data_IF_315617061687
#
_entry.id   IF_315617061687
#
_cell.length_a   1.000
_cell.length_b   1.000
_cell.length_c   1.000
_cell.angle_alpha   90.00
_cell.angle_beta   90.00
_cell.angle_gamma   90.00
#
_symmetry.space_group_name_H-M   'P 1'
#
loop_
_entity.id
_entity.type
_entity.pdbx_description
1 polymer ?
#
# COMPACT_ATOMS: atom_id res chain seq x y z
N UNK A 1 -18.42 35.39 26.30
CA UNK A 1 -19.52 35.81 25.14
C UNK A 1 -19.10 36.24 23.61
N UNK A 2 -19.43 35.92 23.08
CA UNK A 2 -18.93 35.99 20.85
C UNK A 2 -17.87 36.15 20.52
N UNK A 3 -17.91 34.91 19.62
CA UNK A 3 -17.22 34.97 18.91
C UNK A 3 -16.14 33.49 18.81
N UNK A 4 -17.00 32.17 17.94
CA UNK A 4 -16.51 30.90 17.40
C UNK A 4 -18.26 30.77 16.57
N UNK A 5 -17.35 30.00 15.43
CA UNK A 5 -18.14 29.53 14.41
C UNK A 5 -18.07 30.16 13.05
N UNK A 6 -16.88 30.25 12.33
CA UNK A 6 -17.48 30.22 10.72
C UNK A 6 -16.20 29.76 10.58
N UNK A 7 -16.16 28.17 10.43
CA UNK A 7 -15.58 27.17 9.01
C UNK A 7 -16.46 25.77 9.61
N UNK A 8 -17.30 25.31 9.08
CA UNK A 8 -18.28 24.71 8.40
C UNK A 8 -19.38 24.80 8.16
N UNK A 9 -18.91 24.86 6.39
CA UNK A 9 -20.38 24.14 5.34
C UNK A 9 -20.01 24.58 4.21
N UNK A 10 -18.81 24.33 3.65
CA UNK A 10 -17.80 24.47 2.38
C UNK A 10 -17.78 23.02 1.39
N UNK A 11 -18.57 21.82 2.07
CA UNK A 11 -18.39 20.42 1.36
C UNK A 11 -19.61 19.94 1.18
N UNK A 12 -21.06 20.54 1.04
CA UNK A 12 -22.11 20.00 0.59
C UNK A 12 -23.05 20.47 -0.37
N UNK A 13 -22.51 21.12 -1.38
CA UNK A 13 -23.17 21.98 -2.58
C UNK A 13 -22.29 21.67 -4.19
N UNK A 14 -21.90 20.49 -4.17
CA UNK A 14 -21.86 19.73 -5.54
C UNK A 14 -22.59 18.64 -5.95
N UNK A 15 -24.09 18.90 -5.58
CA UNK A 15 -24.25 17.14 -6.17
C UNK A 15 -25.97 17.95 -7.10
N UNK A 16 -25.92 18.80 -7.94
CA UNK A 16 -27.36 18.97 -8.60
C UNK A 16 -26.55 19.17 -10.01
N UNK A 17 -26.57 18.39 -10.94
CA UNK A 17 -26.31 18.43 -12.49
C UNK A 17 -25.99 16.99 -12.94
N UNK A 18 -26.02 16.34 -12.57
CA UNK A 18 -25.80 15.19 -13.19
C UNK A 18 -27.27 14.01 -13.63
N UNK A 19 -27.25 14.28 -14.93
CA UNK A 19 -28.52 13.35 -15.87
C UNK A 19 -28.23 12.19 -15.44
N UNK A 20 -29.43 11.16 -15.41
CA UNK A 20 -29.56 10.17 -14.65
C UNK A 20 -28.64 9.27 -15.95
N UNK A 21 -27.78 9.03 -16.11
CA UNK A 21 -27.02 7.70 -17.08
C UNK A 21 -27.87 6.24 -17.03
N UNK A 22 -28.18 5.80 -18.36
CA UNK A 22 -28.74 4.40 -18.12
C UNK A 22 -28.97 3.42 -17.45
N UNK A 23 -29.70 2.09 -16.82
CA UNK A 23 -29.76 1.24 -16.08
C UNK A 23 -28.66 -0.16 -16.95
N UNK A 24 -27.64 0.02 -16.89
CA UNK A 24 -27.43 -1.10 -17.63
C UNK A 24 -27.09 -2.14 -16.66
N UNK A 25 -27.90 -3.03 -15.84
CA UNK A 25 -27.57 -3.51 -14.88
C UNK A 25 -27.17 -4.92 -15.78
N UNK A 26 -25.86 -4.90 -15.81
CA UNK A 26 -25.51 -6.83 -16.68
C UNK A 26 -23.72 -6.46 -16.43
N UNK A 27 -22.88 -5.25 -16.79
CA UNK A 27 -21.53 -5.28 -17.22
C UNK A 27 -20.57 -4.72 -16.21
N UNK A 28 -20.96 -3.74 -15.07
CA UNK A 28 -20.81 -2.73 -14.33
C UNK A 28 -19.40 -3.96 -13.41
N UNK A 29 -19.11 -4.75 -13.75
CA UNK A 29 -18.03 -5.86 -12.67
C UNK A 29 -17.35 -6.24 -13.71
N UNK A 30 -16.59 -5.87 -14.91
CA UNK A 30 -15.98 -5.98 -15.83
C UNK A 30 -14.86 -4.95 -16.34
N UNK A 31 -14.19 -5.03 -16.31
CA UNK A 31 -12.75 -3.79 -17.08
C UNK A 31 -12.89 -4.11 -18.81
N UNK A 32 -12.28 -2.57 -18.72
CA UNK A 32 -12.39 -2.49 -20.26
C UNK A 32 -12.44 -3.38 -21.41
N UNK A 33 -11.56 -4.77 -21.07
CA UNK A 33 -11.73 -5.86 -21.73
C UNK A 33 -12.39 -7.07 -21.42
N UNK A 34 -12.95 -6.56 -20.98
CA UNK A 34 -14.48 -8.04 -20.25
C UNK A 34 -13.83 -8.82 -18.99
N UNK A 35 -12.89 -8.52 -18.47
CA UNK A 35 -12.17 -9.14 -17.78
C UNK A 35 -12.50 -8.93 -16.31
N UNK A 36 -12.88 -9.70 -15.06
CA UNK A 36 -13.27 -9.78 -14.16
C UNK A 36 -12.18 -8.50 -13.17
N UNK A 37 -12.65 -7.22 -12.49
CA UNK A 37 -11.93 -6.41 -11.85
C UNK A 37 -11.13 -7.32 -10.81
N UNK A 38 -9.91 -7.57 -10.84
CA UNK A 38 -9.25 -8.46 -9.92
C UNK A 38 -8.45 -7.42 -9.16
N UNK A 39 -8.53 -7.91 -8.03
CA UNK A 39 -7.37 -7.13 -6.95
C UNK A 39 -6.08 -7.49 -7.54
N UNK A 40 -5.31 -7.36 -7.75
CA UNK A 40 -4.15 -7.89 -7.75
C UNK A 40 -3.02 -7.67 -6.55
N UNK A 41 -1.93 -9.04 -6.65
CA UNK A 41 -1.45 -8.92 -5.39
C UNK A 41 -0.30 -8.46 -5.54
N UNK A 42 0.15 -7.50 -4.78
CA UNK A 42 1.48 -6.51 -4.74
C UNK A 42 2.23 -7.39 -4.96
N UNK A 43 3.93 -7.28 -5.70
CA UNK A 43 4.89 -7.64 -5.64
C UNK A 43 5.50 -7.03 -4.57
N UNK A 44 5.33 -5.60 -4.11
CA UNK A 44 5.97 -5.03 -3.13
C UNK A 44 5.96 -5.56 -1.91
N UNK A 45 6.20 -5.27 -0.59
CA UNK A 45 6.38 -5.88 0.44
C UNK A 45 4.94 -4.85 2.04
N UNK A 46 5.28 -3.15 0.68
CA UNK A 46 4.13 -2.87 1.32
C UNK A 46 3.25 -2.28 0.11
N UNK A 47 2.10 -2.09 -0.02
CA UNK A 47 0.94 -2.17 -1.24
C UNK A 47 1.25 -0.96 -1.49
N UNK A 48 1.50 -0.80 -3.00
CA UNK A 48 1.22 0.75 -3.74
C UNK A 48 0.21 0.66 -4.31
N UNK A 49 -0.84 1.71 -4.40
CA UNK A 49 -2.18 2.13 -4.53
C UNK A 49 -2.53 1.29 -6.04
N UNK A 50 -1.32 1.90 -7.24
CA UNK A 50 -1.44 1.24 -8.17
C UNK A 50 -1.08 -0.17 -8.73
N UNK A 51 -1.55 -1.08 -9.18
CA UNK A 51 -0.73 -2.31 -9.43
C UNK A 51 -1.23 -2.41 -10.92
N UNK A 52 -0.01 -2.98 -11.78
CA UNK A 52 -0.57 -2.92 -13.18
C UNK A 52 -1.19 -2.62 -13.85
N UNK A 53 -1.74 -0.87 -13.76
CA UNK A 53 -1.91 -0.52 -14.54
C UNK A 53 -1.93 -0.19 -15.85
N UNK A 54 -2.59 -0.11 -16.71
CA UNK A 54 -1.36 -0.09 -18.26
C UNK A 54 -1.81 1.60 -18.88
N UNK A 55 -2.69 2.29 -18.04
CA UNK A 55 -2.71 3.84 -18.28
C UNK A 55 -1.62 4.43 -18.59
N UNK A 56 -1.22 5.23 -19.30
CA UNK A 56 0.19 6.32 -19.76
C UNK A 56 0.43 6.94 -18.20
N UNK A 57 -1.11 7.22 -17.77
CA UNK A 57 -0.77 8.14 -16.54
C UNK A 57 -1.77 7.87 -15.75
N UNK A 58 -1.94 7.95 -14.18
CA UNK A 58 -2.83 7.73 -13.09
C UNK A 58 -2.20 8.03 -12.40
N UNK A 59 -3.81 8.89 -11.59
CA UNK A 59 -3.32 9.18 -10.50
C UNK A 59 -4.42 9.05 -9.19
N UNK A 60 -4.15 8.99 -8.01
CA UNK A 60 -4.92 8.77 -6.74
C UNK A 60 -4.81 10.13 -5.72
N UNK A 61 -5.77 10.24 -4.91
CA UNK A 61 -5.90 10.94 -3.75
C UNK A 61 -6.42 9.48 -2.52
N UNK A 62 -5.71 9.66 -1.27
CA UNK A 62 -6.10 9.00 -0.68
C UNK A 62 -5.91 9.17 0.86
N UNK A 63 -7.23 9.20 1.55
CA UNK A 63 -7.28 9.41 3.01
C UNK A 63 -6.82 8.02 3.78
N UNK A 64 -5.79 8.11 4.57
CA UNK A 64 -5.69 7.22 5.72
C UNK A 64 -5.98 7.23 7.15
N UNK A 65 -6.36 6.64 8.29
CA UNK A 65 -6.61 6.92 9.45
C UNK A 65 -6.32 5.34 10.06
N UNK A 66 -5.11 5.56 11.27
CA UNK A 66 -4.72 4.04 12.36
C UNK A 66 -6.27 4.12 12.88
N UNK A 67 -6.57 2.72 13.08
CA UNK A 67 -7.87 2.55 14.18
C UNK A 67 -7.60 2.78 15.68
N UNK A 68 -6.62 3.27 16.05
CA UNK A 68 -6.39 3.98 17.58
C UNK A 68 -5.51 4.83 17.17
N UNK A 69 -4.89 5.89 18.41
CA UNK A 69 -3.98 6.27 19.07
C UNK A 69 -2.49 5.88 18.79
N UNK A 70 -1.97 6.23 18.66
CA UNK A 70 -0.61 5.75 18.68
C UNK A 70 0.27 6.62 19.89
N UNK A 71 1.55 6.51 20.36
CA UNK A 71 2.40 7.78 20.22
C UNK A 71 3.66 8.02 19.63
N UNK A 72 3.47 8.82 19.25
CA UNK A 72 4.24 9.62 17.87
C UNK A 72 5.55 10.81 18.06
N UNK A 73 6.48 11.00 17.77
CA UNK A 73 7.50 11.32 18.44
C UNK A 73 7.55 12.75 17.33
N UNK A 74 7.35 13.62 17.87
CA UNK A 74 6.93 15.31 16.30
C UNK A 74 7.97 15.94 16.72
N UNK A 75 8.52 16.30 15.71
CA UNK A 75 9.41 17.21 16.13
C UNK A 75 9.05 18.81 16.54
N UNK A 76 9.84 18.92 17.20
CA UNK A 76 9.66 20.78 18.47
C UNK A 76 11.03 21.62 17.64
N UNK A 77 12.09 21.16 17.51
CA UNK A 77 13.23 21.89 17.04
C UNK A 77 14.24 20.80 16.11
N UNK A 78 15.30 21.27 15.68
CA UNK A 78 16.09 20.04 14.61
C UNK A 78 16.75 19.15 15.76
N UNK A 79 16.87 19.23 17.03
CA UNK A 79 17.02 18.35 17.60
C UNK A 79 16.42 17.87 18.86
N UNK A 80 14.91 18.31 19.17
CA UNK A 80 14.23 17.79 20.04
C UNK A 80 13.35 17.62 19.03
N UNK A 81 12.23 16.56 20.04
CA UNK A 81 10.86 16.42 19.71
C UNK A 81 10.23 15.90 20.95
N UNK A 82 8.98 15.93 20.90
CA UNK A 82 7.79 15.72 21.86
C UNK A 82 7.20 14.29 21.81
N UNK A 83 6.75 13.86 22.38
CA UNK A 83 5.58 12.90 22.38
C UNK A 83 4.46 13.19 22.50
N UNK A 84 3.41 12.67 21.46
CA UNK A 84 1.88 13.06 21.30
C UNK A 84 1.35 12.04 20.81
N UNK A 85 0.34 11.86 21.67
CA UNK A 85 -0.73 10.60 21.36
C UNK A 85 -2.03 11.28 20.40
N UNK A 86 -1.79 10.81 19.15
CA UNK A 86 -2.79 10.90 18.19
C UNK A 86 -3.64 9.47 17.04
N UNK A 87 -3.97 9.65 16.72
CA UNK A 87 -4.69 9.28 15.32
C UNK A 87 -3.25 9.19 14.56
N UNK A 88 -2.87 8.49 13.46
CA UNK A 88 -1.91 8.76 12.75
C UNK A 88 -2.82 8.93 11.43
N UNK A 89 -3.05 10.04 11.01
CA UNK A 89 -3.70 9.98 9.63
C UNK A 89 -2.96 10.86 8.56
N UNK A 90 -3.52 10.45 7.81
CA UNK A 90 -2.16 10.65 6.43
C UNK A 90 -3.23 10.71 5.30
N UNK A 91 -2.94 12.14 4.26
CA UNK A 91 -3.42 12.36 3.07
C UNK A 91 -2.42 11.76 1.96
N UNK A 92 -2.48 11.13 1.09
CA UNK A 92 -1.61 10.67 0.04
C UNK A 92 -2.17 11.30 -1.67
N UNK A 93 -1.02 11.76 -2.18
CA UNK A 93 -1.60 11.81 -3.93
C UNK A 93 -0.56 10.56 -4.37
N UNK A 94 -0.60 10.21 -4.98
CA UNK A 94 0.16 9.20 -5.78
C UNK A 94 -0.33 8.96 -7.06
N UNK A 95 1.22 9.11 -7.90
CA UNK A 95 0.99 9.65 -9.71
C UNK A 95 1.94 8.21 -9.93
N UNK A 96 1.84 8.06 -11.40
CA UNK A 96 2.12 6.25 -11.56
C UNK A 96 2.15 6.70 -13.35
N UNK A 97 3.44 6.89 -13.85
CA UNK A 97 3.37 6.83 -15.49
C UNK A 97 3.67 5.49 -15.81
N UNK A 98 3.29 4.71 -17.11
CA UNK A 98 3.28 4.01 -17.37
C UNK A 98 3.68 3.68 -18.91
N UNK A 99 4.95 3.81 -19.00
CA UNK A 99 5.37 4.33 -20.46
C UNK A 99 5.22 3.09 -21.44
N UNK A 100 5.24 1.64 -21.45
CA UNK A 100 5.06 0.46 -22.18
C UNK A 100 4.61 -0.61 -21.03
N UNK A 101 3.07 -1.31 -21.72
CA UNK A 101 2.86 -1.95 -20.95
C UNK A 101 2.76 -2.15 -19.40
N UNK A 102 3.22 -3.09 -18.80
CA UNK A 102 3.27 -2.86 -17.16
C UNK A 102 4.82 -2.39 -16.48
N UNK A 103 5.46 -1.81 -17.23
CA UNK A 103 6.47 -0.79 -17.04
C UNK A 103 5.70 0.08 -16.26
N UNK A 104 6.05 1.00 -15.20
CA UNK A 104 5.75 1.39 -14.24
C UNK A 104 7.35 2.66 -13.62
N UNK A 105 6.71 4.03 -13.18
CA UNK A 105 7.73 4.71 -12.40
C UNK A 105 6.16 5.17 -11.70
N UNK A 106 6.68 4.97 -10.35
CA UNK A 106 4.98 5.32 -8.80
C UNK A 106 5.90 6.59 -8.20
N UNK A 107 5.26 7.45 -7.53
CA UNK A 107 5.42 8.18 -6.61
C UNK A 107 4.11 8.49 -5.34
N UNK A 108 4.65 8.33 -4.74
CA UNK A 108 3.25 8.38 -3.44
C UNK A 108 3.68 9.81 -2.44
N UNK A 109 3.58 11.04 -2.47
CA UNK A 109 3.61 11.87 -1.75
C UNK A 109 2.51 11.45 0.03
N UNK A 110 2.91 12.11 1.06
CA UNK A 110 2.33 11.87 2.03
C UNK A 110 2.24 13.44 2.51
N UNK A 111 1.23 13.67 3.04
CA UNK A 111 0.72 14.83 3.83
C UNK A 111 0.33 14.41 5.43
N UNK A 112 0.49 14.56 6.12
CA UNK A 112 0.21 14.14 7.66
C UNK A 112 -1.24 15.50 7.78
N UNK A 113 -2.43 15.02 8.12
CA UNK A 113 -3.52 16.01 8.70
C UNK A 113 -3.46 16.67 9.43
N UNK A 114 -2.47 16.16 10.84
CA UNK A 114 -2.35 16.98 11.83
C UNK A 114 -0.25 16.49 11.91
N UNK A 115 0.53 17.05 12.90
CA UNK A 115 1.32 17.01 13.28
C UNK A 115 2.55 15.86 12.41
N UNK A 116 3.43 16.09 12.35
CA UNK A 116 4.15 15.60 11.08
C UNK A 116 5.40 14.72 12.16
N UNK A 117 5.59 13.52 11.78
CA UNK A 117 6.18 12.76 12.94
C UNK A 117 7.55 12.72 12.22
N UNK A 118 8.56 12.44 13.28
CA UNK A 118 10.25 12.83 12.52
C UNK A 118 10.44 11.61 11.74
N UNK A 119 9.64 10.26 11.89
CA UNK A 119 9.63 9.19 11.14
C UNK A 119 9.20 8.89 10.17
N UNK A 120 8.05 9.80 9.55
CA UNK A 120 7.43 9.80 8.56
C UNK A 120 8.14 10.74 7.40
N UNK A 121 8.56 9.51 6.57
CA UNK A 121 8.77 9.94 4.79
C UNK A 121 8.42 11.04 4.12
N UNK A 122 8.69 12.03 4.11
CA UNK A 122 7.45 12.68 3.10
C UNK A 122 7.07 12.22 1.41
N UNK A 123 8.01 10.81 0.98
CA UNK A 123 7.32 10.31 -0.10
C UNK A 123 7.43 9.03 -0.17
N UNK A 124 7.21 8.08 -1.09
CA UNK A 124 7.58 6.52 -1.30
C UNK A 124 7.78 7.03 -2.91
N UNK A 125 8.48 5.87 -3.17
CA UNK A 125 8.72 5.59 -4.71
C UNK A 125 8.96 3.88 -5.47
N UNK A 126 8.57 3.66 -6.12
CA UNK A 126 8.39 2.49 -6.66
C UNK A 126 8.68 2.43 -8.28
N UNK A 127 9.65 1.51 -8.70
CA UNK A 127 9.57 1.35 -10.74
C UNK A 127 10.32 0.04 -10.64
N UNK A 128 9.76 -0.09 -12.31
CA UNK A 128 10.29 -1.83 -12.61
C UNK A 128 8.68 -2.10 -13.55
N UNK A 129 9.10 -3.48 -13.73
CA UNK A 129 8.37 -3.95 -14.14
C UNK A 129 7.14 -4.80 -13.60
N UNK A 130 5.42 -4.67 -13.26
CA UNK A 130 4.79 -5.33 -12.21
C UNK A 130 3.02 -5.64 -13.22
N UNK A 131 3.53 -7.09 -13.72
CA UNK A 131 1.79 -7.61 -14.67
C UNK A 131 1.50 -8.39 -13.20
N UNK A 132 -0.08 -7.64 -13.64
CA UNK A 132 -0.58 -8.88 -12.45
C UNK A 132 -1.24 -10.18 -13.01
N UNK A 133 -1.40 -10.05 -13.73
CA UNK A 133 -1.64 -11.64 -14.20
C UNK A 133 -0.98 -12.78 -14.14
N UNK A 134 -1.55 -13.86 -13.82
CA UNK A 134 -1.23 -14.89 -13.23
C UNK A 134 -0.41 -15.52 -14.57
N UNK A 135 1.12 -16.31 -14.58
CA UNK A 135 1.46 -17.32 -15.13
C UNK A 135 2.66 -15.98 -15.31
N UNK A 136 2.84 -15.06 -14.91
CA UNK A 136 4.10 -13.57 -14.95
C UNK A 136 4.62 -13.57 -14.15
N UNK A 137 5.99 -12.66 -14.53
CA UNK A 137 7.38 -12.21 -13.39
C UNK A 137 6.78 -10.53 -13.40
N UNK A 138 7.28 -10.47 -12.24
CA UNK A 138 7.37 -8.95 -11.79
C UNK A 138 8.88 -8.86 -11.03
N UNK A 139 9.36 -7.94 -11.58
CA UNK A 139 10.80 -7.01 -11.34
C UNK A 139 10.62 -5.54 -10.82
N UNK A 140 10.40 -5.02 -9.56
CA UNK A 140 10.43 -3.73 -8.80
C UNK A 140 11.04 -3.57 -7.80
N UNK A 141 11.79 -2.55 -8.24
CA UNK A 141 12.27 -1.87 -6.98
C UNK A 141 11.53 -0.92 -6.23
N UNK A 142 11.67 -0.83 -4.60
CA UNK A 142 10.82 -0.05 -4.03
C UNK A 142 11.45 0.69 -3.00
N UNK A 143 11.21 1.57 -2.69
CA UNK A 143 11.89 2.45 -1.43
C UNK A 143 10.64 3.36 -0.61
N UNK A 144 10.74 2.69 0.74
CA UNK A 144 9.88 3.02 1.44
C UNK A 144 10.71 3.57 2.51
N UNK A 145 11.82 4.14 2.73
CA UNK A 145 12.98 4.64 3.47
C UNK A 145 12.70 5.87 4.17
N UNK A 146 13.42 6.82 4.90
CA UNK A 146 13.87 7.69 5.03
C UNK A 146 13.76 9.15 3.80
N UNK A 147 12.82 8.89 3.34
CA UNK A 147 12.63 9.99 2.29
C UNK A 147 12.29 11.48 2.03
N UNK A 148 12.89 12.61 2.10
CA UNK A 148 12.37 13.97 1.96
C UNK A 148 12.44 14.78 0.77
N UNK A 149 11.28 15.39 0.80
CA UNK A 149 11.61 16.59 -0.48
C UNK A 149 12.12 17.78 -0.05
N UNK A 150 12.07 17.99 0.97
CA UNK A 150 13.44 19.15 1.88
C UNK A 150 14.41 18.73 2.90
N UNK A 151 15.74 18.96 2.49
CA UNK A 151 16.87 18.46 3.49
C UNK A 151 17.65 20.30 3.77
N UNK A 152 18.15 20.16 5.11
CA UNK A 152 19.02 20.76 5.27
C UNK A 152 20.06 20.09 5.42
N UNK A 153 21.58 21.10 5.14
CA UNK A 153 23.10 20.81 5.45
C UNK A 153 23.45 19.88 4.57
N UNK A 154 24.20 18.91 4.51
CA UNK A 154 24.42 17.32 3.90
C UNK A 154 23.32 16.18 4.05
N UNK A 155 22.64 16.46 4.15
CA UNK A 155 21.21 15.33 3.98
C UNK A 155 20.66 14.69 3.48
N UNK A 156 20.59 13.56 2.85
CA UNK A 156 20.28 13.43 1.12
C UNK A 156 18.84 13.54 1.54
N UNK A 157 18.03 13.60 0.47
CA UNK A 157 16.83 13.11 0.27
C UNK A 157 16.40 12.14 0.27
N UNK A 158 17.22 11.21 -0.81
CA UNK A 158 16.83 9.58 -0.08
C UNK A 158 18.01 8.60 -0.61
N UNK A 159 17.96 7.36 0.74
CA UNK A 159 19.00 6.17 0.14
C UNK A 159 18.87 5.36 -0.55
N UNK A 160 19.17 5.53 -2.01
CA UNK A 160 18.57 4.49 -2.75
C UNK A 160 19.24 2.69 -2.70
N UNK A 161 20.19 2.72 -1.71
CA UNK A 161 20.48 1.56 -1.24
C UNK A 161 20.02 1.26 -0.06
N UNK A 162 18.86 1.66 0.36
CA UNK A 162 17.47 1.42 1.38
C UNK A 162 16.66 0.80 0.57
N UNK A 163 16.12 0.83 -0.65
CA UNK A 163 15.43 0.44 -1.24
C UNK A 163 15.45 -1.06 -1.37
N UNK A 164 14.22 -1.65 -1.50
CA UNK A 164 14.34 -2.97 -2.26
C UNK A 164 13.99 -3.38 -3.73
N UNK A 165 14.89 -4.03 -4.10
CA UNK A 165 14.82 -5.10 -4.98
C UNK A 165 14.00 -6.29 -4.90
N UNK A 166 12.83 -6.67 -5.98
CA UNK A 166 11.76 -7.82 -5.80
C UNK A 166 11.61 -8.21 -6.72
N UNK A 167 11.85 -9.70 -7.12
CA UNK A 167 11.26 -10.21 -7.94
C UNK A 167 10.01 -11.36 -8.08
N UNK A 168 9.01 -11.09 -8.17
CA UNK A 168 7.85 -12.03 -7.61
C UNK A 168 7.41 -12.62 -9.15
N UNK A 169 7.01 -14.47 -8.68
CA UNK A 169 6.04 -14.76 -9.91
C UNK A 169 4.60 -14.97 -9.28
N UNK A 170 4.09 -14.26 -10.49
CA UNK A 170 2.08 -14.75 -9.70
C UNK A 170 1.38 -16.03 -10.42
N UNK A 171 1.13 -16.71 -10.06
CA UNK A 171 0.64 -17.95 -10.50
C UNK A 171 -1.19 -17.87 -10.28
N UNK A 172 -2.02 -18.74 -10.77
CA UNK A 172 -2.72 -19.20 -10.35
C UNK A 172 -3.33 -20.90 -9.95
N UNK A 173 -3.59 -21.03 -8.80
CA UNK A 173 -3.94 -22.17 -8.39
C UNK A 173 -3.82 -23.33 -8.42
N UNK A 174 -3.56 -24.31 -8.68
CA UNK A 174 -4.07 -26.18 -9.46
C UNK A 174 -5.82 -25.78 -9.33
N UNK A 175 -6.42 -26.00 -10.53
CA UNK A 175 -7.78 -25.90 -10.77
C UNK A 175 -8.69 -26.83 -9.65
N UNK A 176 -8.39 -27.81 -8.92
CA UNK A 176 -8.74 -28.80 -7.33
C UNK A 176 -9.05 -27.51 -6.45
N UNK A 177 -7.75 -27.06 -6.42
CA UNK A 177 -7.80 -25.87 -5.23
C UNK A 177 -8.19 -24.77 -5.35
N UNK A 178 -8.14 -24.19 -6.77
CA UNK A 178 -8.89 -23.29 -7.21
C UNK A 178 -10.50 -23.28 -6.91
N UNK A 179 -10.97 -24.12 -7.43
CA UNK A 179 -12.67 -24.50 -7.12
C UNK A 179 -12.68 -24.89 -5.65
N UNK A 180 -12.06 -25.46 -4.87
CA UNK A 180 -12.33 -25.62 -3.35
C UNK A 180 -12.54 -24.33 -2.79
N UNK A 181 -11.92 -23.21 -3.25
CA UNK A 181 -11.06 -22.23 -2.90
C UNK A 181 -12.23 -20.91 -3.17
N UNK A 182 -12.69 -21.37 -4.41
CA UNK A 182 -13.64 -20.12 -5.31
C UNK A 182 -15.50 -20.35 -4.51
N UNK A 183 -15.71 -19.11 -3.75
CA UNK A 183 -16.77 -19.31 -3.13
C UNK A 183 -18.18 -18.99 -4.08
N UNK A 184 -17.85 -18.10 -5.30
CA UNK A 184 -18.59 -17.84 -6.32
C UNK A 184 -18.44 -17.72 -7.51
N UNK A 185 -19.18 -18.34 -8.31
CA UNK A 185 -18.40 -18.36 -9.65
C UNK A 185 -18.42 -16.55 -10.24
N UNK A 186 -17.35 -16.33 -10.67
CA UNK A 186 -16.91 -15.42 -11.53
C UNK A 186 -16.00 -14.43 -10.49
N UNK A 187 -15.82 -15.11 -9.40
CA UNK A 187 -14.60 -14.86 -8.23
C UNK A 187 -12.95 -15.24 -8.64
N UNK A 188 -12.41 -14.34 -8.68
CA UNK A 188 -10.65 -15.04 -8.81
C UNK A 188 -9.95 -15.03 -7.58
N UNK A 189 -8.76 -15.93 -7.31
CA UNK A 189 -7.71 -15.78 -6.57
C UNK A 189 -6.43 -15.81 -7.89
N UNK A 190 -5.45 -15.20 -7.44
CA UNK A 190 -4.03 -15.24 -8.07
C UNK A 190 -2.91 -15.13 -6.68
N UNK A 191 -2.34 -15.61 -6.39
CA UNK A 191 -1.09 -16.16 -5.71
C UNK A 191 0.26 -15.36 -6.30
N UNK A 192 1.24 -15.23 -5.45
CA UNK A 192 2.71 -15.31 -5.78
C UNK A 192 3.76 -15.38 -4.84
N UNK A 193 4.93 -15.72 -5.05
CA UNK A 193 5.83 -15.83 -4.71
C UNK A 193 7.16 -15.14 -5.06
N UNK A 194 8.03 -14.22 -4.34
CA UNK A 194 8.67 -13.69 -4.63
C UNK A 194 10.58 -13.86 -3.50
N UNK A 195 11.15 -12.97 -4.04
CA UNK A 195 12.60 -12.86 -3.08
C UNK A 195 13.06 -10.87 -3.10
N UNK A 196 13.10 -10.64 -2.08
CA UNK A 196 12.77 -9.30 -1.74
C UNK A 196 14.66 -9.14 -1.59
N UNK A 197 15.26 -8.46 -2.06
CA UNK A 197 16.91 -8.10 -1.60
C UNK A 197 16.94 -6.53 -0.97
N UNK A 198 17.90 -5.94 -0.02
CA UNK A 198 17.89 -4.70 -0.03
C UNK A 198 19.03 -4.89 0.73
N UNK A 199 19.88 -3.84 -0.12
CA UNK A 199 21.43 -3.13 -0.01
C UNK A 199 21.89 -3.07 1.48
N UNK A 200 21.23 -2.13 1.95
CA UNK A 200 21.41 -1.74 3.26
C UNK A 200 20.27 -1.16 3.85
N UNK A 201 20.32 -1.62 4.99
CA UNK A 201 19.09 -1.54 6.17
C UNK A 201 19.86 -1.12 7.23
N UNK A 202 19.03 -0.22 8.29
CA UNK A 202 18.81 -0.01 9.52
C UNK A 202 18.16 -1.24 10.51
N UNK A 203 19.59 -1.64 11.47
CA UNK A 203 19.39 -2.33 11.75
C UNK A 203 19.07 -1.88 13.52
N UNK A 204 18.08 -2.47 14.25
CA UNK A 204 18.02 -1.54 15.98
C UNK A 204 18.96 -2.61 17.05
N UNK A 205 19.28 -3.88 16.43
CA UNK A 205 20.10 -4.29 17.90
C UNK A 205 21.16 -4.37 17.63
N UNK A 206 21.87 -3.55 16.18
CA UNK A 206 23.44 -3.11 16.42
C UNK A 206 23.26 -1.37 16.64
N UNK A 207 21.97 -0.51 16.27
CA UNK A 207 21.68 0.46 16.25
C UNK A 207 23.01 0.88 15.08
N UNK A 208 22.93 0.28 13.71
CA UNK A 208 24.08 0.77 12.48
C UNK A 208 23.32 0.02 11.52
N UNK A 209 23.62 0.74 10.64
CA UNK A 209 23.44 0.00 9.09
C UNK A 209 24.42 -1.11 8.20
N UNK A 210 23.57 -2.26 8.94
CA UNK A 210 23.79 -3.66 7.99
C UNK A 210 23.52 -3.97 6.83
N UNK A 211 23.82 -4.77 5.76
CA UNK A 211 24.02 -4.75 4.66
C UNK A 211 22.76 -6.73 4.31
N UNK A 212 22.60 -6.48 2.99
CA UNK A 212 22.22 -7.66 2.37
C UNK A 212 21.13 -8.40 3.11
N UNK A 213 20.05 -7.56 3.15
CA UNK A 213 19.24 -8.17 3.67
C UNK A 213 18.01 -9.01 2.65
N UNK A 214 18.12 -10.36 3.45
CA UNK A 214 17.22 -10.76 2.34
C UNK A 214 15.78 -11.41 2.74
N UNK A 215 14.58 -11.09 2.06
CA UNK A 215 13.10 -11.72 2.13
C UNK A 215 12.30 -12.57 1.69
N UNK A 216 12.05 -13.65 1.58
CA UNK A 216 11.18 -14.71 1.11
C UNK A 216 9.64 -13.72 0.93
N UNK A 217 8.79 -13.89 0.02
CA UNK A 217 7.47 -13.46 0.23
C UNK A 217 6.39 -14.73 -0.41
N UNK A 218 5.14 -14.95 -0.02
CA UNK A 218 5.06 -15.42 -0.85
C UNK A 218 2.62 -14.94 -0.44
N UNK A 219 2.25 -14.66 -1.26
CA UNK A 219 0.83 -14.36 -0.91
C UNK A 219 -0.45 -14.77 -1.90
N UNK A 220 -1.50 -14.54 -1.70
CA UNK A 220 -2.62 -14.56 -2.58
C UNK A 220 -3.59 -13.63 -2.26
N UNK A 221 -4.18 -13.27 -3.23
CA UNK A 221 -5.23 -12.38 -3.34
C UNK A 221 -6.08 -12.76 -3.77
N UNK A 222 -7.92 -13.15 -3.27
CA UNK A 222 -8.96 -13.08 -3.47
C UNK A 222 -10.16 -11.99 -4.12
N UNK A 223 -10.66 -12.15 -4.87
CA UNK A 223 -11.62 -11.14 -5.05
C UNK A 223 -12.71 -11.50 -5.79
N UNK A 224 -13.39 -11.09 -5.02
CA UNK A 224 -15.31 -11.44 -5.22
C UNK A 224 -15.43 -10.62 -6.31
N UNK A 225 -16.55 -11.66 -7.19
CA UNK A 225 -17.38 -10.47 -8.29
C UNK A 225 -17.99 -9.33 -8.34
N UNK A 226 -18.22 -9.07 -6.76
CA UNK A 226 -18.96 -7.61 -6.13
C UNK A 226 -17.76 -6.40 -5.84
N UNK A 227 -16.66 -6.80 -6.10
CA UNK A 227 -15.53 -5.93 -6.37
C UNK A 227 -14.69 -6.10 -4.74
N UNK A 228 -15.06 -6.81 -3.68
CA UNK A 228 -14.57 -7.16 -2.19
C UNK A 228 -13.34 -7.69 -2.85
N UNK A 229 -12.23 -7.65 -2.07
CA UNK A 229 -11.05 -8.40 -2.00
C UNK A 229 -10.53 -8.68 -0.52
N UNK A 230 -9.73 -9.74 -0.67
CA UNK A 230 -9.11 -10.35 0.58
C UNK A 230 -7.63 -10.16 0.31
N UNK A 231 -6.56 -10.03 0.88
CA UNK A 231 -5.38 -10.39 0.32
C UNK A 231 -4.43 -10.60 1.85
N UNK A 232 -3.28 -11.40 1.39
CA UNK A 232 -2.66 -12.05 2.23
C UNK A 232 -1.25 -12.27 1.78
N UNK A 233 -0.17 -11.71 2.31
CA UNK A 233 1.18 -12.06 2.16
C UNK A 233 2.09 -12.59 3.40
N UNK A 234 2.52 -13.92 2.99
CA UNK A 234 3.92 -14.28 4.30
C UNK A 234 5.28 -13.84 4.15
N UNK A 235 6.08 -13.57 5.06
CA UNK A 235 6.93 -12.86 4.56
C UNK A 235 7.79 -14.15 5.96
N UNK A 236 9.18 -14.39 4.96
CA UNK A 236 10.43 -15.24 5.85
C UNK A 236 11.85 -14.80 5.57
N UNK A 237 12.18 -14.20 6.78
CA UNK A 237 13.74 -14.46 6.56
C UNK A 237 14.75 -15.49 6.84
N UNK A 238 15.59 -15.20 5.95
CA UNK A 238 16.21 -16.59 5.56
C UNK A 238 17.31 -16.53 6.91
N UNK A 239 17.65 -15.30 6.77
CA UNK A 239 18.69 -14.83 8.61
C UNK A 239 17.32 -14.46 9.02
N UNK A 240 16.84 -15.09 10.72
CA UNK A 240 15.84 -14.62 11.14
C UNK A 240 16.76 -12.86 11.80
N UNK A 241 18.09 -12.71 11.93
CA UNK A 241 18.76 -11.56 12.80
C UNK A 241 18.39 -10.40 12.18
N UNK A 242 17.55 -10.43 10.96
CA UNK A 242 17.49 -9.60 9.76
C UNK A 242 16.22 -9.20 10.17
N UNK A 243 15.21 -9.98 10.33
CA UNK A 243 14.34 -9.45 11.23
C UNK A 243 13.75 -8.08 12.32
N UNK A 244 13.57 -7.13 11.79
CA UNK A 244 12.95 -5.68 12.41
C UNK A 244 11.92 -6.30 13.44
N UNK A 245 11.71 -5.24 14.78
CA UNK A 245 10.09 -5.14 15.33
C UNK A 245 9.32 -4.97 14.53
N UNK A 246 9.31 -3.74 13.54
CA UNK A 246 8.30 -3.31 11.83
C UNK A 246 8.28 -4.13 11.40
N UNK A 247 9.22 -5.68 10.97
CA UNK A 247 9.14 -6.36 10.09
C UNK A 247 7.94 -8.05 10.50
N UNK A 248 6.52 -7.60 9.88
CA UNK A 248 5.84 -8.62 10.23
C UNK A 248 6.13 -9.82 9.65
N UNK A 249 5.48 -10.50 9.79
CA UNK A 249 5.63 -12.21 9.53
C UNK A 249 4.77 -12.25 8.41
N UNK A 250 3.47 -11.49 8.67
CA UNK A 250 2.49 -11.39 7.02
C UNK A 250 1.85 -10.13 6.99
N UNK A 251 1.26 -9.67 6.13
CA UNK A 251 0.66 -8.57 5.71
C UNK A 251 -0.61 -8.79 5.12
N UNK A 252 -1.64 -8.52 5.80
CA UNK A 252 -3.67 -8.89 5.51
C UNK A 252 -4.49 -7.40 4.75
N UNK A 253 -4.87 -7.06 4.28
CA UNK A 253 -6.00 -6.26 3.34
C UNK A 253 -7.24 -6.39 2.96
N UNK A 254 -7.93 -6.21 2.66
CA UNK A 254 -9.67 -6.57 2.72
C UNK A 254 -9.98 -4.77 2.22
N UNK A 255 -11.17 -5.28 1.17
CA UNK A 255 -11.72 -3.88 1.40
C UNK A 255 -12.30 -4.32 -0.26
N UNK A 256 -12.89 -3.22 -0.62
CA UNK A 256 -13.92 -2.82 -2.20
C UNK A 256 -13.31 -2.30 -2.91
N UNK A 257 -12.69 -2.45 -4.25
CA UNK A 257 -11.81 -2.13 -5.17
C UNK A 257 -12.62 -1.61 -6.34
N UNK A 258 -12.47 0.00 -6.59
CA UNK A 258 -13.21 0.45 -7.51
C UNK A 258 -11.88 0.34 -9.02
N UNK A 259 -10.61 0.85 -8.57
CA UNK A 259 -9.48 0.82 -9.39
C UNK A 259 -10.01 1.21 -10.74
N UNK A 260 -10.97 1.58 -11.22
CA UNK A 260 -11.25 2.54 -12.48
C UNK A 260 -10.88 3.94 -12.19
N UNK A 261 -10.70 4.66 -13.28
CA UNK A 261 -10.35 6.54 -13.20
C UNK A 261 -12.01 6.56 -12.65
N UNK A 262 -12.12 7.84 -11.97
CA UNK A 262 -13.03 8.09 -11.19
C UNK A 262 -14.04 7.75 -10.06
N UNK A 263 -13.57 6.04 -10.24
CA UNK A 263 -13.95 5.44 -8.72
C UNK A 263 -13.15 5.55 -7.52
N UNK A 264 -14.06 4.60 -6.51
CA UNK A 264 -13.40 5.17 -5.48
C UNK A 264 -13.12 4.01 -4.74
N UNK A 265 -11.97 3.60 -4.13
CA UNK A 265 -12.00 2.33 -3.00
C UNK A 265 -11.63 2.49 -1.39
N UNK A 266 -12.03 1.51 -0.64
CA UNK A 266 -11.78 1.57 0.63
C UNK A 266 -11.15 0.33 1.33
N UNK A 267 -9.89 0.04 1.86
CA UNK A 267 -9.61 -0.71 2.72
C UNK A 267 -9.12 -0.61 3.80
N UNK A 268 -8.92 -1.98 4.45
CA UNK A 268 -8.21 -2.00 5.58
C UNK A 268 -6.92 -2.50 5.22
N UNK A 269 -5.84 -2.28 5.74
CA UNK A 269 -4.72 -2.96 5.63
C UNK A 269 -3.90 -3.00 6.93
N UNK A 270 -3.21 -4.25 7.34
CA UNK A 270 -2.27 -3.83 8.36
C UNK A 270 -0.69 -4.91 7.84
N UNK A 271 -0.07 -3.88 7.86
CA UNK A 271 1.49 -4.00 7.62
C UNK A 271 2.55 -3.58 8.57
N UNK A 272 2.10 -3.77 9.93
CA UNK A 272 2.30 -3.88 11.43
C UNK A 272 3.06 -5.29 11.77
N UNK A 273 4.34 -5.18 12.62
CA UNK A 273 5.30 -6.21 13.56
C UNK A 273 4.21 -6.95 13.37
N UNK A 274 3.14 -7.95 12.89
CA UNK A 274 2.78 -8.90 12.86
C UNK A 274 3.93 -10.07 13.23
N UNK A 275 3.33 -11.48 13.59
CA UNK A 275 3.90 -12.55 14.22
C UNK A 275 3.21 -13.76 13.91
N UNK A 276 3.84 -14.76 13.87
CA UNK A 276 3.26 -15.98 13.72
C UNK A 276 3.03 -16.64 15.02
N UNK A 277 1.87 -17.67 15.33
CA UNK A 277 1.68 -18.54 16.79
C UNK A 277 3.31 -18.72 17.03
N UNK A 278 3.85 -18.45 18.15
CA UNK A 278 5.41 -19.04 18.71
C UNK A 278 6.82 -18.11 18.55
N UNK A 279 6.41 -17.21 17.56
CA UNK A 279 6.79 -15.75 17.48
C UNK A 279 7.14 -15.34 18.97
N UNK A 280 8.21 -14.20 19.07
CA UNK A 280 8.27 -13.25 20.32
C UNK A 280 7.10 -12.70 19.81
N UNK A 281 6.53 -11.69 20.84
CA UNK A 281 5.35 -11.21 20.43
C UNK A 281 5.60 -9.36 19.78
N UNK A 282 5.04 -9.41 18.39
CA UNK A 282 5.17 -8.68 17.83
C UNK A 282 4.59 -7.33 17.95
N UNK A 283 4.29 -5.86 17.30
CA UNK A 283 3.51 -4.88 17.51
C UNK A 283 2.26 -5.12 16.52
N UNK A 284 2.22 -6.03 15.87
CA UNK A 284 1.08 -6.30 15.04
C UNK A 284 -0.72 -6.47 15.44
N UNK A 285 -1.49 -6.20 15.97
CA UNK A 285 -2.97 -6.64 16.06
C UNK A 285 -3.53 -5.89 14.86
N UNK A 286 -4.64 -6.01 15.14
CA UNK A 286 -6.00 -5.62 14.31
C UNK A 286 -5.69 -4.04 14.63
N UNK A 287 -5.92 -3.55 15.52
CA UNK A 287 -6.12 -2.26 15.96
C UNK A 287 -5.22 -1.18 15.42
N UNK A 288 -3.60 -1.83 15.14
CA UNK A 288 -2.62 -1.32 14.40
C UNK A 288 -2.87 -0.96 12.75
N UNK A 289 -3.72 -1.58 12.56
CA UNK A 289 -3.99 -1.49 11.01
C UNK A 289 -4.40 -0.15 10.52
N UNK A 290 -4.89 0.44 9.69
CA UNK A 290 -4.91 1.34 8.68
C UNK A 290 -6.21 1.18 7.91
N UNK A 291 -7.35 1.87 7.83
CA UNK A 291 -8.65 2.33 7.34
C UNK A 291 -7.97 3.31 6.17
N UNK A 292 -8.22 3.20 4.59
CA UNK A 292 -7.92 4.36 3.56
C UNK A 292 -8.99 4.42 2.91
N UNK A 293 -9.40 5.29 2.75
CA UNK A 293 -10.53 5.91 1.49
C UNK A 293 -9.60 6.42 0.45
N UNK A 294 -9.68 5.75 -0.73
CA UNK A 294 -8.86 6.11 -2.30
C UNK A 294 -9.89 6.26 -3.23
N UNK A 295 -9.55 7.61 -4.07
CA UNK A 295 -10.12 8.19 -5.16
C UNK A 295 -9.06 7.99 -6.25
N UNK A 296 -9.50 7.82 -7.11
CA UNK A 296 -9.02 7.05 -8.89
C UNK A 296 -9.01 8.41 -9.07
N UNK A 297 -8.01 9.19 -9.77
CA UNK A 297 -8.32 10.54 -10.14
C UNK A 297 -8.67 10.28 -11.81
N UNK A 298 -9.53 11.00 -12.39
CA UNK A 298 -9.93 10.68 -13.76
C UNK A 298 -9.12 11.37 -14.78
N UNK A 299 -8.43 11.08 -15.01
CA UNK A 299 -6.49 11.18 -15.55
C UNK A 299 -5.96 10.34 -17.08
#
# INVERSE_FOLDING_TARGET
>A
MRDKFLLTCALLCVATGAESAPKDDADSLRDKNGEPVQAGVFTSRWGRLFSGNEDVFSGALSFSSGLKEQWMTIPNSSDTAEQKRKYNQTLNLSLQYSPYSYWFANVTSRLPVTDTSRYTADFRYSFGYDDWHANTFSLVYSNYGDNRFWTSGNRRHTYFEQGAVTLAYKFSLPKPIENTLLINKGDSIICQMGYSWVPRYYDLDSNDIRKNKNVVLGGCGYTFKQHFFVRATAFWFPDSSQQQPWNGDYSYSFGYAGYTPGSFSVQYANYSGTRYPGHQSGSGKFREGTVSVIWFLPI
#
